data_IF_835139683401
#
_entry.id   IF_835139683401
#
_cell.length_a   1.000
_cell.length_b   1.000
_cell.length_c   1.000
_cell.angle_alpha   90.00
_cell.angle_beta   90.00
_cell.angle_gamma   90.00
#
_symmetry.space_group_name_H-M   'P 1'
#
loop_
_entity.id
_entity.type
_entity.pdbx_description
1 polymer ?
#
# COMPACT_ATOMS: atom_id res chain seq x y z
N UNK A 1 16.09 -5.98 18.77
CA UNK A 1 14.74 -5.60 18.21
C UNK A 1 16.01 -5.09 16.28
N UNK A 2 14.99 -4.95 15.82
CA UNK A 2 15.65 -5.15 14.58
C UNK A 2 16.18 -3.64 14.18
N UNK A 3 17.44 -3.60 13.31
CA UNK A 3 18.05 -2.29 13.23
C UNK A 3 17.24 -0.98 12.29
N UNK A 4 16.96 -2.25 10.68
CA UNK A 4 15.91 -1.58 10.14
C UNK A 4 15.15 -2.25 9.69
N UNK A 5 13.75 -1.80 9.90
CA UNK A 5 12.33 -1.76 9.91
C UNK A 5 11.71 -0.96 9.99
N UNK A 6 10.64 -0.89 8.62
CA UNK A 6 9.32 -0.19 8.08
C UNK A 6 8.07 -1.43 9.01
N UNK A 7 7.32 -0.25 9.63
CA UNK A 7 5.81 -1.35 9.73
C UNK A 7 4.75 -0.47 8.81
N UNK A 8 4.25 -1.51 8.25
CA UNK A 8 2.85 -0.31 6.75
C UNK A 8 1.74 -1.32 7.12
N UNK A 9 1.12 -0.17 7.18
CA UNK A 9 -0.69 -0.37 7.79
C UNK A 9 -1.17 0.05 6.30
N UNK A 10 -2.26 -0.60 6.33
CA UNK A 10 -3.10 -0.10 5.27
C UNK A 10 -5.06 -0.49 5.04
N UNK A 11 -5.21 0.91 4.88
CA UNK A 11 -6.69 1.18 4.64
C UNK A 11 -7.49 1.01 3.28
N UNK A 12 -7.94 0.00 2.76
CA UNK A 12 -8.12 -0.07 1.62
C UNK A 12 -10.28 0.78 1.59
N UNK A 13 -10.55 1.67 0.61
CA UNK A 13 -11.65 1.89 0.67
C UNK A 13 -12.40 1.67 -0.90
N UNK A 14 -13.64 1.41 -1.00
CA UNK A 14 -14.93 1.86 -2.15
C UNK A 14 -15.08 2.97 -2.65
N UNK A 15 -15.02 3.47 -3.53
CA UNK A 15 -15.07 4.72 -4.03
C UNK A 15 -16.23 4.46 -4.74
N UNK A 16 -17.57 4.76 -4.53
CA UNK A 16 -19.14 4.74 -4.89
C UNK A 16 -18.94 5.87 -6.28
N UNK A 17 -18.96 7.23 -5.56
CA UNK A 17 -19.01 8.11 -6.85
C UNK A 17 -18.02 8.56 -7.30
N UNK A 18 -16.80 7.84 -7.78
CA UNK A 18 -15.96 7.65 -8.65
C UNK A 18 -16.22 6.39 -9.52
N UNK A 19 -16.98 5.25 -9.35
CA UNK A 19 -17.15 3.94 -10.05
C UNK A 19 -18.18 3.81 -10.81
N UNK A 20 -18.65 3.04 -12.21
CA UNK A 20 -19.83 2.83 -13.06
C UNK A 20 -19.31 0.94 -13.23
N UNK A 21 -20.42 0.42 -11.97
CA UNK A 21 -20.56 -1.08 -11.39
C UNK A 21 -21.16 -1.25 -12.65
N UNK A 22 -22.15 -0.77 -13.48
CA UNK A 22 -22.82 -1.27 -14.53
C UNK A 22 -21.61 -1.72 -15.58
N UNK A 23 -20.97 -0.29 -16.05
CA UNK A 23 -19.51 -0.57 -16.44
C UNK A 23 -18.70 -1.15 -16.45
N UNK A 24 -18.76 -2.20 -15.04
CA UNK A 24 -17.50 -2.89 -14.29
C UNK A 24 -16.59 -2.10 -14.47
N UNK A 25 -16.64 -0.88 -14.14
CA UNK A 25 -15.65 -0.19 -13.37
C UNK A 25 -16.04 -0.02 -11.64
N UNK A 26 -14.72 -0.14 -10.61
CA UNK A 26 -14.68 -0.05 -9.76
C UNK A 26 -13.68 0.67 -8.84
N UNK A 27 -13.72 1.71 -8.52
CA UNK A 27 -12.85 2.30 -8.21
C UNK A 27 -12.35 2.26 -6.75
N UNK A 28 -11.32 2.49 -6.30
CA UNK A 28 -10.42 1.86 -4.78
C UNK A 28 -9.75 3.03 -4.45
N UNK A 29 -9.38 4.21 -3.45
CA UNK A 29 -8.79 3.90 -2.81
C UNK A 29 -8.06 3.12 -1.42
N UNK A 30 -6.93 3.35 -0.93
CA UNK A 30 -6.06 3.02 0.03
C UNK A 30 -5.25 3.82 0.63
N UNK A 31 -5.21 4.38 1.95
CA UNK A 31 -4.50 5.19 2.58
C UNK A 31 -3.19 3.82 3.67
N UNK A 32 -1.89 4.44 3.44
CA UNK A 32 -0.82 3.50 3.77
C UNK A 32 -0.37 4.72 4.55
N UNK A 33 -0.04 3.93 6.08
CA UNK A 33 1.13 4.10 6.86
C UNK A 33 2.42 3.91 7.47
N UNK A 34 3.05 4.23 7.12
CA UNK A 34 4.56 3.73 7.11
C UNK A 34 5.19 4.39 8.39
N UNK A 35 5.65 3.36 9.30
CA UNK A 35 6.47 4.04 10.58
C UNK A 35 7.53 2.94 10.29
N UNK A 36 8.59 4.15 11.12
CA UNK A 36 10.45 4.00 11.29
C UNK A 36 9.86 2.38 12.42
N UNK A 37 9.90 1.64 12.46
CA UNK A 37 9.69 0.83 13.79
C UNK A 37 11.61 0.19 14.19
N UNK A 38 12.51 0.43 13.71
CA UNK A 38 13.62 0.17 13.75
C UNK A 38 14.49 1.20 14.15
N UNK A 39 16.09 1.63 14.89
CA UNK A 39 16.80 2.20 15.16
C UNK A 39 17.83 3.23 14.51
N UNK A 40 17.50 2.88 12.81
CA UNK A 40 18.10 4.03 12.22
C UNK A 40 17.25 4.78 11.12
N UNK A 41 17.56 5.86 10.98
CA UNK A 41 16.67 6.48 9.89
C UNK A 41 17.05 5.79 8.47
N UNK A 42 15.89 5.95 7.62
CA UNK A 42 16.04 5.27 6.49
C UNK A 42 15.00 5.92 5.39
N UNK A 43 15.52 5.71 4.15
CA UNK A 43 14.65 6.51 3.42
C UNK A 43 13.85 5.59 2.63
N UNK A 44 12.54 5.80 2.13
CA UNK A 44 11.70 4.77 0.90
C UNK A 44 11.78 5.52 -0.76
N UNK A 45 12.59 4.38 -0.90
CA UNK A 45 13.51 4.86 -2.26
C UNK A 45 12.20 4.76 -3.71
N UNK A 46 11.49 3.58 -3.38
CA UNK A 46 10.83 2.97 -4.79
C UNK A 46 9.56 1.97 -4.28
N UNK A 47 8.92 1.65 -4.88
CA UNK A 47 7.72 0.58 -4.05
C UNK A 47 7.67 -0.15 -5.99
N UNK A 48 7.09 -1.28 -5.61
CA UNK A 48 6.75 -1.87 -6.69
C UNK A 48 5.10 -2.76 -5.98
N UNK A 49 3.94 -3.10 -7.07
CA UNK A 49 2.93 -3.60 -6.39
C UNK A 49 2.49 -4.98 -7.26
N UNK A 50 1.81 -5.39 -6.93
CA UNK A 50 1.13 -7.00 -7.50
C UNK A 50 -0.45 -6.33 -7.68
N UNK A 51 -0.81 -6.37 -8.05
CA UNK A 51 -2.38 -6.40 -8.14
C UNK A 51 -3.16 -7.40 -8.73
N UNK A 52 -4.04 -7.84 -8.27
CA UNK A 52 -4.61 -9.13 -8.50
C UNK A 52 -6.49 -8.41 -8.91
N UNK A 53 -6.74 -9.08 -9.97
CA UNK A 53 -8.43 -9.26 -9.63
C UNK A 53 -8.97 -10.23 -9.72
N UNK A 54 -10.19 -10.41 -9.67
CA UNK A 54 -11.06 -11.32 -9.45
C UNK A 54 -11.40 -12.39 -10.63
N UNK A 55 -10.95 -11.75 -11.92
CA UNK A 55 -10.95 -12.73 -13.43
C UNK A 55 -9.80 -13.69 -14.01
N UNK A 56 -8.56 -13.28 -12.58
CA UNK A 56 -7.15 -13.80 -12.77
C UNK A 56 -6.25 -12.54 -13.71
N UNK A 57 -7.15 -11.55 -14.24
CA UNK A 57 -5.38 -10.56 -14.44
C UNK A 57 -4.60 -10.32 -12.87
N UNK A 58 -3.35 -10.21 -13.51
CA UNK A 58 -1.94 -10.31 -12.90
C UNK A 58 -1.52 -9.19 -13.22
N UNK A 59 -1.21 -7.75 -12.58
CA UNK A 59 -0.48 -6.40 -13.09
C UNK A 59 0.78 -6.26 -12.02
N UNK A 60 2.01 -6.23 -12.89
CA UNK A 60 2.95 -5.77 -11.34
C UNK A 60 3.53 -4.13 -12.20
N UNK A 61 3.21 -3.38 -10.98
CA UNK A 61 3.32 -1.77 -11.26
C UNK A 61 4.51 -1.15 -10.57
N UNK A 62 5.46 -0.61 -10.84
CA UNK A 62 6.88 0.29 -10.31
C UNK A 62 7.09 1.27 -10.39
N UNK A 63 7.49 1.93 -9.53
CA UNK A 63 7.70 3.22 -9.54
C UNK A 63 8.50 4.09 -8.55
N UNK A 64 9.04 4.79 -8.89
CA UNK A 64 10.03 5.67 -7.50
C UNK A 64 8.83 6.44 -6.53
N UNK A 65 9.36 6.41 -5.35
CA UNK A 65 8.79 7.01 -4.18
C UNK A 65 7.42 6.43 -4.18
N UNK A 66 6.68 7.30 -3.35
CA UNK A 66 5.10 7.03 -3.17
C UNK A 66 4.36 8.48 -3.17
N UNK A 67 3.51 8.55 -4.26
CA UNK A 67 2.80 10.00 -4.40
C UNK A 67 3.84 10.60 -4.76
N UNK A 68 5.37 10.73 -5.18
CA UNK A 68 6.00 11.63 -5.43
C UNK A 68 6.79 12.15 -4.34
N UNK A 69 6.70 11.38 -3.51
CA UNK A 69 7.71 11.39 -2.45
C UNK A 69 8.63 10.56 -2.36
N UNK A 70 9.58 10.81 -1.97
CA UNK A 70 10.51 9.71 -1.36
C UNK A 70 10.77 9.82 0.56
N UNK A 71 9.94 9.90 1.12
CA UNK A 71 10.29 10.01 2.84
C UNK A 71 11.45 9.06 3.44
N UNK A 72 12.54 10.12 4.13
CA UNK A 72 13.13 9.88 4.97
C UNK A 72 12.50 10.00 6.39
N UNK A 73 12.32 8.77 7.05
CA UNK A 73 11.78 8.43 8.36
C UNK A 73 12.83 8.06 9.62
N UNK A 74 12.74 9.30 10.27
CA UNK A 74 13.48 8.85 11.94
C UNK A 74 12.58 8.14 12.34
N UNK A 75 13.79 7.28 13.95
CA UNK A 75 13.36 6.15 14.16
C UNK A 75 11.47 6.50 14.85
N UNK A 76 10.68 5.96 14.98
CA UNK A 76 9.73 6.04 15.69
C UNK A 76 8.62 6.99 14.44
N UNK A 77 9.19 7.74 13.60
CA UNK A 77 8.21 8.77 12.61
C UNK A 77 7.61 8.04 11.65
N UNK A 78 6.62 8.92 11.49
CA UNK A 78 5.71 7.71 10.47
C UNK A 78 5.14 9.17 8.99
N UNK A 79 4.96 8.57 7.80
CA UNK A 79 4.65 8.84 6.63
C UNK A 79 3.38 7.87 6.37
N UNK A 80 1.93 9.02 6.06
CA UNK A 80 1.01 8.71 5.49
C UNK A 80 0.31 9.12 4.27
N UNK A 81 0.12 8.32 3.35
CA UNK A 81 -0.63 8.53 2.27
C UNK A 81 -1.48 8.02 1.61
N UNK A 82 -2.35 9.00 0.40
CA UNK A 82 -3.51 8.21 -0.13
C UNK A 82 -3.23 8.21 -1.10
N UNK A 83 -3.39 6.85 -1.97
CA UNK A 83 -3.48 6.75 -3.48
C UNK A 83 -4.70 6.05 -4.20
N UNK A 84 -4.96 5.36 -5.06
CA UNK A 84 -6.26 5.06 -5.45
C UNK A 84 -5.44 4.04 -6.56
N UNK A 85 -6.58 3.08 -6.81
CA UNK A 85 -6.44 2.62 -7.96
C UNK A 85 -7.83 1.91 -8.66
N UNK A 86 -8.07 1.46 -10.02
CA UNK A 86 -9.27 0.67 -10.78
C UNK A 86 -9.12 -0.61 -11.20
N UNK A 87 -10.53 -1.14 -10.64
CA UNK A 87 -10.07 -2.96 -10.81
C UNK A 87 -11.37 -3.13 -12.23
N UNK A 88 -11.46 -4.02 -13.09
CA UNK A 88 -12.35 -4.60 -13.95
C UNK A 88 -13.77 -5.17 -13.32
N UNK A 89 -13.47 -5.72 -11.77
CA UNK A 89 -14.38 -6.82 -11.01
C UNK A 89 -14.64 -5.70 -9.70
N UNK A 90 -15.23 -6.57 -9.04
CA UNK A 90 -15.53 -5.76 -7.73
C UNK A 90 -14.88 -6.04 -6.39
N UNK A 91 -14.16 -6.81 -7.32
CA UNK A 91 -13.45 -7.35 -5.57
C UNK A 91 -11.58 -7.77 -6.27
N UNK A 92 -10.68 -7.55 -5.85
CA UNK A 92 -9.52 -7.93 -6.19
C UNK A 92 -8.29 -7.74 -4.93
N UNK A 93 -6.96 -8.20 -4.99
CA UNK A 93 -6.01 -8.06 -3.92
C UNK A 93 -5.14 -6.96 -4.44
N UNK A 94 -4.32 -6.38 -3.35
CA UNK A 94 -2.85 -5.51 -3.40
C UNK A 94 -2.29 -6.31 -2.41
N UNK A 95 -0.90 -5.75 -3.33
CA UNK A 95 0.19 -6.64 -2.33
C UNK A 95 1.53 -5.97 -2.69
N UNK A 96 2.59 -5.58 -1.97
CA UNK A 96 4.01 -5.43 -2.98
C UNK A 96 4.78 -4.98 -1.77
N UNK A 97 5.94 -4.03 -2.71
CA UNK A 97 7.07 -3.99 -1.73
C UNK A 97 7.86 -2.83 -1.67
N UNK A 98 8.50 -2.41 -0.97
CA UNK A 98 9.02 -0.82 -0.66
C UNK A 98 10.60 -1.26 -0.81
N UNK A 99 11.44 -0.39 -1.76
CA UNK A 99 12.97 -0.68 -1.60
C UNK A 99 13.24 0.51 -0.81
N UNK A 100 13.64 0.43 0.19
CA UNK A 100 14.71 1.65 1.32
C UNK A 100 15.98 1.47 1.23
N UNK A 101 16.55 2.71 1.77
CA UNK A 101 17.85 2.87 2.19
C UNK A 101 18.12 3.51 3.37
N UNK A 102 18.74 2.93 4.55
CA UNK A 102 18.94 3.53 5.82
C UNK A 102 20.30 4.27 5.55
N UNK A 103 19.86 5.19 6.45
CA UNK A 103 21.29 6.67 6.41
C UNK A 103 22.35 5.48 6.10
N UNK A 104 22.87 4.43 6.70
CA UNK A 104 24.56 3.97 6.98
C UNK A 104 24.57 3.36 5.09
N UNK A 105 23.59 3.60 4.57
CA UNK A 105 23.56 2.59 2.90
C UNK A 105 23.25 1.49 2.84
N UNK A 106 22.70 0.73 4.15
CA UNK A 106 22.15 -0.41 3.65
C UNK A 106 21.01 -0.63 3.10
N UNK A 107 20.66 -1.36 2.05
CA UNK A 107 19.72 -1.30 1.14
C UNK A 107 18.61 -2.95 1.72
N UNK A 108 17.23 -2.67 2.03
CA UNK A 108 16.42 -3.42 2.65
C UNK A 108 14.98 -3.12 1.77
N UNK A 109 14.24 -4.35 1.68
CA UNK A 109 12.95 -4.50 1.24
C UNK A 109 12.14 -4.39 2.62
N UNK A 110 10.62 -3.62 2.06
CA UNK A 110 9.40 -3.90 3.01
C UNK A 110 8.46 -4.34 2.52
N UNK A 111 7.36 -5.39 2.89
CA UNK A 111 6.75 -5.82 2.24
C UNK A 111 5.39 -4.91 3.18
N UNK A 112 4.67 -5.08 1.80
CA UNK A 112 3.15 -4.06 2.08
C UNK A 112 2.44 -5.77 2.09
N UNK A 113 1.61 -5.64 3.20
CA UNK A 113 0.84 -6.94 3.27
C UNK A 113 -0.21 -7.13 2.33
N UNK A 114 -0.79 -7.92 2.16
CA UNK A 114 -1.73 -8.43 1.09
C UNK A 114 -3.30 -7.24 1.99
N UNK A 115 -3.74 -6.86 0.83
CA UNK A 115 -5.16 -6.70 1.19
C UNK A 115 -6.26 -7.04 0.09
N UNK A 116 -7.46 -6.84 0.37
CA UNK A 116 -8.65 -7.01 -0.67
C UNK A 116 -8.94 -5.88 -0.60
N UNK A 117 -9.54 -5.34 -2.00
CA UNK A 117 -10.22 -4.57 -2.29
C UNK A 117 -11.42 -5.17 -2.60
N UNK A 118 -12.59 -4.59 -2.40
CA UNK A 118 -14.09 -5.09 -2.12
C UNK A 118 -15.15 -3.81 -2.10
N UNK A 119 -16.07 -4.41 -2.91
CA UNK A 119 -17.03 -3.36 -3.24
C UNK A 119 -18.28 -3.57 -2.82
N UNK A 120 -18.59 -5.07 -2.63
CA UNK A 120 -19.65 -5.99 -1.92
C UNK A 120 -19.72 -5.92 -0.64
N UNK A 121 -18.71 -5.57 0.26
CA UNK A 121 -18.58 -5.55 1.47
C UNK A 121 -19.70 -4.26 1.88
N UNK A 122 -20.59 -3.62 2.92
CA UNK A 122 -21.34 -2.96 3.20
C UNK A 122 -20.70 -2.16 4.77
N UNK A 123 -19.25 -2.49 4.52
CA UNK A 123 -18.85 -2.23 5.80
C UNK A 123 -17.78 -1.16 5.95
N UNK A 124 -18.11 0.30 6.45
CA UNK A 124 -17.13 1.16 6.67
C UNK A 124 -16.35 0.82 7.61
N UNK A 125 -14.65 -0.26 7.58
CA UNK A 125 -13.31 0.14 7.82
C UNK A 125 -13.65 -0.64 9.44
N UNK A 126 -13.31 -1.57 9.53
CA UNK A 126 -12.42 -2.18 11.32
C UNK A 126 -12.53 -3.11 11.47
N UNK A 127 -11.85 -4.77 10.93
CA UNK A 127 -11.66 -6.13 11.42
C UNK A 127 -10.19 -5.94 11.37
N UNK A 128 -9.69 -5.63 12.65
CA UNK A 128 -8.32 -6.59 13.52
C UNK A 128 -8.91 -7.61 13.77
N UNK A 129 -7.98 -8.94 13.15
CA UNK A 129 -8.50 -10.23 13.56
C UNK A 129 -7.43 -9.88 14.87
N UNK A 130 -8.01 -10.11 16.15
CA UNK A 130 -7.29 -10.86 17.41
C UNK A 130 -6.66 -12.44 17.09
#
# INVERSE_FOLDING_TARGET
MPRYKFQVEVHPQYLPEQSDPDGGLYTFAYTITITNAGHVAAQLISRTWNVNDANGTHEKIKGLGVVGHQPLLQPGEQFEYTSGTRLRTPTGTMHGSYFCVAEDGEKFDVDIPMFVLDALSDEPGNRNLH
#
